data_IF_847746071744
#
_entry.id   IF_847746071744
#
_cell.length_a   1.000
_cell.length_b   1.000
_cell.length_c   1.000
_cell.angle_alpha   90.00
_cell.angle_beta   90.00
_cell.angle_gamma   90.00
#
_symmetry.space_group_name_H-M   'P 1'
#
loop_
_entity.id
_entity.type
_entity.pdbx_description
1 polymer ?
#
# COMPACT_ATOMS: atom_id res chain seq x y z
N UNK A 1 2.62 -0.18 19.46
CA UNK A 1 0.86 -0.55 20.16
C UNK A 1 1.43 -1.38 21.25
N UNK A 2 1.37 -3.08 20.48
CA UNK A 2 1.22 -3.89 21.93
C UNK A 2 1.80 -3.66 22.82
N UNK A 3 2.84 -3.00 22.91
CA UNK A 3 3.82 -2.61 24.24
C UNK A 3 2.75 -1.62 25.40
N UNK A 4 1.73 -0.34 24.22
CA UNK A 4 1.58 0.32 25.45
C UNK A 4 0.15 -0.27 25.75
N UNK A 5 -0.80 -1.51 24.98
CA UNK A 5 -1.72 -1.87 25.44
C UNK A 5 -1.39 -3.27 26.75
N UNK A 6 -0.22 -3.88 26.19
CA UNK A 6 -0.07 -4.68 27.42
C UNK A 6 0.66 -4.06 29.05
N UNK A 7 1.06 -2.84 28.43
CA UNK A 7 1.31 -1.93 29.62
C UNK A 7 -0.07 -1.34 30.30
N UNK A 8 -1.65 -1.24 30.09
CA UNK A 8 -2.64 -0.81 30.15
C UNK A 8 -2.96 1.00 29.84
N UNK A 9 -1.82 1.19 29.26
CA UNK A 9 -1.58 2.66 28.69
C UNK A 9 -3.12 3.13 27.83
N UNK A 10 -3.38 2.17 27.34
CA UNK A 10 -4.54 2.05 26.27
C UNK A 10 -5.24 0.71 26.02
N UNK A 11 -6.60 0.74 25.72
CA UNK A 11 -7.42 -0.55 25.46
C UNK A 11 -7.07 -0.74 24.04
N UNK A 12 -6.67 -0.34 23.42
CA UNK A 12 -6.29 -1.83 21.82
C UNK A 12 -5.07 -0.80 20.99
N UNK A 13 -5.00 -1.24 19.98
CA UNK A 13 -3.56 -0.60 19.03
C UNK A 13 -4.36 0.86 18.41
N UNK A 14 -5.93 0.69 17.90
CA UNK A 14 -6.35 2.01 17.52
C UNK A 14 -6.34 3.38 18.63
N UNK A 15 -6.73 3.17 19.66
CA UNK A 15 -6.66 4.25 20.84
C UNK A 15 -4.75 4.82 20.83
N UNK A 16 -4.33 3.79 20.61
CA UNK A 16 -2.66 3.58 20.43
C UNK A 16 -2.56 4.71 19.29
N UNK A 17 -2.71 4.58 17.88
CA UNK A 17 -2.39 5.17 16.98
C UNK A 17 -3.35 6.61 16.87
N UNK A 18 -4.74 6.52 17.31
CA UNK A 18 -5.43 7.73 17.90
C UNK A 18 -4.67 8.46 18.66
N UNK A 19 -3.91 8.85 19.44
CA UNK A 19 -3.59 9.57 20.19
C UNK A 19 -1.85 9.48 20.47
N UNK A 20 -0.63 8.66 21.06
CA UNK A 20 0.16 8.24 21.35
C UNK A 20 1.36 7.88 20.10
N UNK A 21 0.69 7.11 19.18
CA UNK A 21 1.39 6.75 18.16
C UNK A 21 1.02 7.74 16.48
N UNK A 22 0.46 8.69 16.55
CA UNK A 22 -0.17 9.71 15.84
C UNK A 22 0.98 10.44 15.34
N UNK A 23 1.56 10.79 14.00
CA UNK A 23 2.39 11.60 13.79
C UNK A 23 2.15 13.12 14.41
N UNK A 24 1.17 12.99 14.84
CA UNK A 24 0.96 14.95 15.26
C UNK A 24 1.40 14.82 16.80
N UNK A 25 1.60 13.38 17.13
CA UNK A 25 2.12 13.60 19.28
C UNK A 25 3.69 13.87 19.49
N UNK A 26 3.63 14.58 20.38
CA UNK A 26 5.13 14.91 20.60
C UNK A 26 5.96 13.80 21.31
N UNK A 27 5.94 12.89 20.51
CA UNK A 27 6.26 11.25 20.74
C UNK A 27 6.77 11.11 19.50
N UNK A 28 6.64 11.58 18.64
CA UNK A 28 6.42 11.04 16.62
C UNK A 28 8.06 11.15 16.69
N UNK A 29 8.92 10.53 16.17
CA UNK A 29 9.90 10.62 15.60
C UNK A 29 9.99 10.03 14.17
N UNK A 30 9.96 10.87 13.19
CA UNK A 30 10.37 10.44 11.43
C UNK A 30 11.47 9.61 11.47
N UNK A 31 10.92 8.45 10.64
CA UNK A 31 11.97 7.45 10.27
C UNK A 31 11.94 7.65 8.68
N UNK A 32 13.12 7.54 8.51
CA UNK A 32 13.35 7.66 7.27
C UNK A 32 12.89 6.93 6.03
N UNK A 33 12.25 7.12 5.10
CA UNK A 33 11.73 6.68 4.05
C UNK A 33 12.24 6.81 2.62
N UNK A 34 12.52 6.00 1.97
CA UNK A 34 13.15 6.33 0.69
C UNK A 34 12.14 7.22 -0.15
N UNK A 35 12.85 7.62 -1.08
CA UNK A 35 11.71 8.62 -2.15
C UNK A 35 11.33 7.12 -2.35
N UNK A 36 9.71 7.65 -3.28
CA UNK A 36 8.86 6.42 -4.21
C UNK A 36 9.55 6.44 -5.02
N UNK A 37 9.82 7.52 -5.96
CA UNK A 37 10.76 6.92 -7.30
C UNK A 37 12.24 5.82 -7.23
N UNK A 38 12.89 6.14 -5.95
CA UNK A 38 13.96 5.54 -5.47
C UNK A 38 13.38 4.08 -5.65
N UNK A 39 11.99 3.94 -4.40
CA UNK A 39 11.88 2.50 -4.07
C UNK A 39 11.13 2.13 -5.73
N UNK A 40 10.71 2.43 -5.99
CA UNK A 40 10.42 1.55 -7.84
C UNK A 40 11.93 1.07 -8.39
N UNK A 41 12.46 2.06 -8.38
CA UNK A 41 13.70 2.01 -9.26
C UNK A 41 14.51 0.63 -8.82
N UNK A 42 14.28 0.61 -7.22
CA UNK A 42 15.11 -0.31 -6.37
C UNK A 42 14.57 -1.95 -7.07
N UNK A 43 12.85 -2.20 -7.08
CA UNK A 43 12.20 -3.12 -6.82
C UNK A 43 12.47 -3.47 -8.76
N UNK A 44 12.25 -2.39 -9.20
CA UNK A 44 12.65 -2.87 -10.95
C UNK A 44 14.12 -3.45 -10.81
N UNK A 45 14.68 -2.95 -10.18
CA UNK A 45 16.52 -3.60 -10.20
C UNK A 45 16.83 -4.62 -9.64
N UNK A 46 15.74 -5.11 -8.70
CA UNK A 46 15.59 -6.38 -8.20
C UNK A 46 14.80 -7.42 -9.02
N UNK A 47 14.54 -7.04 -10.36
CA UNK A 47 13.62 -8.08 -10.98
C UNK A 47 11.81 -7.85 -10.55
N UNK A 48 11.96 -7.16 -10.07
CA UNK A 48 10.11 -7.06 -9.16
C UNK A 48 8.91 -6.13 -10.03
N UNK A 49 7.93 -6.49 -9.00
CA UNK A 49 6.89 -5.44 -10.03
C UNK A 49 6.91 -4.86 -8.93
N UNK A 50 6.76 -3.35 -9.48
CA UNK A 50 6.30 -2.40 -7.93
C UNK A 50 4.47 -2.13 -7.95
N UNK A 51 4.24 -2.07 -7.19
CA UNK A 51 2.20 -1.61 -6.76
C UNK A 51 2.76 -1.31 -5.63
N UNK A 52 1.79 -0.07 -6.02
CA UNK A 52 1.81 0.96 -4.73
C UNK A 52 0.67 0.94 -4.25
N UNK A 53 0.59 0.18 -2.86
CA UNK A 53 -0.19 0.06 -2.01
C UNK A 53 -1.12 1.57 -1.66
N UNK A 54 -2.72 0.98 -1.71
CA UNK A 54 -3.61 2.04 -0.95
C UNK A 54 -3.06 3.56 -1.17
N UNK A 55 -2.44 3.85 -2.24
CA UNK A 55 -1.79 4.76 -2.00
C UNK A 55 -2.95 6.45 -2.20
N UNK A 56 -4.66 5.84 -2.24
CA UNK A 56 -5.64 7.23 -1.75
C UNK A 56 -5.92 6.79 -0.21
N UNK A 57 -5.38 6.26 0.47
CA UNK A 57 -5.51 6.06 2.19
C UNK A 57 -5.39 7.37 2.61
N UNK A 58 -6.53 8.39 2.76
CA UNK A 58 -6.42 9.54 3.71
C UNK A 58 -6.71 9.37 4.59
N UNK A 59 -7.42 8.49 5.43
CA UNK A 59 -7.10 8.26 6.78
C UNK A 59 -5.67 8.07 7.90
N UNK A 60 -5.03 8.13 6.37
CA UNK A 60 -3.54 7.42 7.00
C UNK A 60 -2.49 8.74 6.75
N UNK A 61 -2.93 9.88 6.13
CA UNK A 61 -1.62 10.95 6.08
C UNK A 61 -1.97 11.80 4.48
N UNK A 62 -1.35 12.53 4.12
CA UNK A 62 -1.23 13.36 3.06
C UNK A 62 -1.49 12.26 1.78
N UNK A 63 -2.23 12.25 1.15
CA UNK A 63 -2.38 11.53 -0.12
C UNK A 63 -1.40 12.20 -1.13
N UNK A 64 -0.80 11.35 -2.01
CA UNK A 64 0.32 12.00 -3.15
C UNK A 64 -0.24 12.92 -3.84
N UNK A 65 0.09 13.86 -4.36
CA UNK A 65 -0.14 14.36 -5.55
C UNK A 65 0.13 13.79 -6.99
N UNK A 66 -0.85 13.90 -7.96
CA UNK A 66 -0.52 13.45 -9.77
C UNK A 66 0.98 13.68 -10.38
N UNK A 67 1.67 14.57 -9.23
CA UNK A 67 3.25 14.84 -9.61
C UNK A 67 3.82 13.20 -9.53
N UNK A 68 3.72 12.98 -8.27
CA UNK A 68 4.53 11.81 -7.59
C UNK A 68 3.75 10.02 -8.14
N UNK A 69 2.85 10.44 -8.75
CA UNK A 69 2.37 9.16 -9.43
C UNK A 69 3.09 9.13 -10.95
N UNK A 70 2.93 10.73 -11.70
CA UNK A 70 3.87 10.51 -13.18
C UNK A 70 5.57 10.11 -12.77
N UNK A 71 5.98 10.25 -11.76
CA UNK A 71 7.24 10.70 -11.52
C UNK A 71 7.82 9.04 -10.90
N UNK A 72 6.72 8.29 -10.07
CA UNK A 72 6.97 6.73 -10.04
C UNK A 72 6.33 5.75 -11.41
N UNK A 73 5.57 6.33 -12.34
CA UNK A 73 5.51 5.42 -13.56
C UNK A 73 6.62 5.66 -14.74
N UNK A 74 6.93 6.83 -14.70
CA UNK A 74 8.22 7.27 -15.36
C UNK A 74 9.56 6.25 -14.86
N UNK A 75 9.74 6.12 -13.47
CA UNK A 75 10.64 5.14 -13.24
C UNK A 75 10.61 4.14 -12.89
N UNK A 76 9.19 3.98 -14.05
CA UNK A 76 8.64 1.79 -13.62
C UNK A 76 7.55 1.43 -12.81
N UNK A 77 7.00 2.34 -12.57
CA UNK A 77 5.80 1.61 -11.86
C UNK A 77 5.08 0.77 -12.57
N UNK A 78 4.60 -0.83 -12.38
CA UNK A 78 4.10 -1.41 -12.48
C UNK A 78 2.10 -1.46 -12.29
N UNK A 79 2.00 -1.31 -11.03
CA UNK A 79 0.42 -1.23 -10.73
C UNK A 79 0.08 -0.55 -10.13
N UNK A 80 -1.12 -0.49 -9.29
CA UNK A 80 -1.54 0.56 -8.42
C UNK A 80 -2.89 -0.05 -7.78
N UNK A 81 -2.88 -0.59 -6.15
CA UNK A 81 -3.85 -1.20 -4.85
C UNK A 81 -4.99 -0.49 -5.29
N UNK A 82 -5.90 -0.84 -6.22
CA UNK A 82 -7.07 -0.20 -6.46
C UNK A 82 -8.32 -0.48 -4.76
N UNK A 83 -8.26 -1.85 -5.47
CA UNK A 83 -9.32 -2.46 -4.38
C UNK A 83 -8.52 -2.59 -2.91
N UNK A 84 -9.29 -1.96 -2.22
CA UNK A 84 -8.46 -1.91 -0.92
C UNK A 84 -9.59 -0.99 0.30
N UNK A 85 -10.15 -1.00 1.26
CA UNK A 85 -10.87 -0.39 2.11
C UNK A 85 -10.65 1.04 2.30
N UNK A 86 -9.51 1.18 2.72
CA UNK A 86 -8.64 2.75 2.69
C UNK A 86 -9.09 3.46 1.46
N UNK A 87 -8.94 3.03 0.10
CA UNK A 87 -9.31 3.85 -0.77
C UNK A 87 -10.76 4.12 -0.64
N UNK A 88 -11.19 5.61 -0.95
CA UNK A 88 -12.67 5.97 -0.68
C UNK A 88 -12.90 5.23 -2.46
N UNK A 89 -14.28 5.33 -2.71
CA UNK A 89 -15.49 5.42 -3.82
C UNK A 89 -14.23 6.12 -4.85
N UNK A 90 -14.47 7.08 -4.89
CA UNK A 90 -13.57 8.61 -5.71
C UNK A 90 -12.17 8.07 -5.74
N UNK A 91 -11.64 8.23 -5.02
CA UNK A 91 -10.17 7.11 -5.21
C UNK A 91 -10.23 6.30 -5.84
N UNK A 92 -10.65 5.18 -5.71
CA UNK A 92 -11.00 3.80 -7.14
C UNK A 92 -10.57 4.41 -8.07
N UNK A 93 -12.00 5.17 -8.35
CA UNK A 93 -12.27 5.43 -9.55
C UNK A 93 -11.06 6.14 -10.38
N UNK A 94 -10.76 7.51 -9.51
CA UNK A 94 -9.15 8.07 -9.84
C UNK A 94 -8.18 7.01 -10.40
N UNK A 95 -8.21 6.39 -9.49
CA UNK A 95 -7.00 5.07 -9.67
C UNK A 95 -7.47 3.94 -10.85
N UNK A 96 -8.60 3.93 -11.41
CA UNK A 96 -8.76 2.91 -12.09
C UNK A 96 -8.83 3.64 -13.54
N UNK A 97 -9.04 4.80 -13.58
CA UNK A 97 -8.93 6.00 -14.32
C UNK A 97 -7.22 5.69 -14.66
N UNK A 98 -6.30 5.81 -14.03
CA UNK A 98 -4.85 6.38 -13.78
C UNK A 98 -4.05 5.17 -14.48
N UNK A 99 -4.91 4.00 -14.21
CA UNK A 99 -4.54 2.67 -14.17
C UNK A 99 -4.72 2.21 -15.81
N UNK A 100 -5.83 2.66 -16.24
CA UNK A 100 -6.32 2.38 -17.68
C UNK A 100 -5.57 3.17 -18.76
N UNK A 101 -5.29 4.87 -18.04
CA UNK A 101 -4.27 5.64 -19.29
C UNK A 101 -2.90 5.05 -19.21
N UNK A 102 -2.40 4.25 -18.07
CA UNK A 102 -0.58 4.25 -18.61
C UNK A 102 -0.92 2.56 -18.36
N UNK A 103 -1.89 1.96 -18.73
CA UNK A 103 -1.48 0.09 -18.93
C UNK A 103 -1.16 -0.09 -17.32
N UNK A 104 -1.37 0.49 -16.49
CA UNK A 104 -1.36 -0.59 -15.13
C UNK A 104 -1.73 -1.43 -14.19
N UNK A 105 -1.37 -2.21 -13.80
CA UNK A 105 -2.13 -3.14 -13.00
C UNK A 105 -3.05 -2.75 -11.96
N UNK A 106 -4.18 -3.50 -11.64
CA UNK A 106 -5.43 -3.09 -10.97
C UNK A 106 -5.10 -4.66 -9.66
N UNK A 107 -4.28 -3.98 -8.79
CA UNK A 107 -4.52 -5.31 -7.22
C UNK A 107 -5.63 -4.77 -6.67
N UNK A 108 -5.70 -5.81 -5.80
CA UNK A 108 -6.55 -5.57 -4.38
C UNK A 108 -6.22 -6.49 -3.65
N UNK A 109 -6.49 -6.02 -2.08
CA UNK A 109 -5.69 -6.93 -1.15
C UNK A 109 -6.60 -6.49 0.38
N UNK A 110 -6.46 -6.91 1.54
CA UNK A 110 -6.82 -7.43 2.48
C UNK A 110 -6.09 -6.39 3.20
N UNK A 111 -4.64 -6.22 3.25
CA UNK A 111 -3.94 -5.40 4.62
C UNK A 111 -4.36 -6.35 5.41
N UNK A 112 -4.37 -7.44 6.11
CA UNK A 112 -5.10 -8.25 6.80
C UNK A 112 -3.87 -8.66 7.72
N UNK A 113 -4.29 -8.02 9.38
CA UNK A 113 -3.05 -8.48 10.64
C UNK A 113 -3.43 -9.10 11.63
N UNK A 114 -4.41 -10.38 11.32
CA UNK A 114 -4.58 -10.75 12.24
C UNK A 114 -5.75 -10.04 13.17
N UNK A 115 -6.42 -10.21 14.80
CA UNK A 115 -6.78 -9.14 15.31
C UNK A 115 -6.51 -8.06 15.82
N UNK A 116 -5.40 -7.42 14.79
CA UNK A 116 -4.27 -6.10 15.15
C UNK A 116 -5.19 -4.97 14.40
N UNK A 117 -6.08 -5.25 13.16
CA UNK A 117 -7.10 -4.66 12.46
C UNK A 117 -8.21 -4.86 12.00
N UNK A 118 -9.32 -4.45 11.66
CA UNK A 118 -10.96 -4.64 11.58
C UNK A 118 -10.54 -5.50 10.26
N UNK A 119 -10.01 -5.27 9.14
CA UNK A 119 -9.69 -5.95 8.15
C UNK A 119 -9.75 -7.45 8.20
N UNK A 120 -10.91 -7.98 7.38
CA UNK A 120 -11.19 -9.44 6.82
C UNK A 120 -9.84 -9.88 5.95
N UNK A 121 -9.65 -11.32 6.07
CA UNK A 121 -8.66 -11.80 5.38
C UNK A 121 -9.60 -12.12 3.76
N UNK A 122 -9.03 -11.41 2.82
CA UNK A 122 -10.00 -11.32 1.55
C UNK A 122 -10.73 -10.41 1.54
N UNK A 123 -11.23 -9.66 2.31
CA UNK A 123 -12.33 -9.08 1.87
C UNK A 123 -12.26 -8.01 0.71
N UNK A 124 -10.80 -7.91 0.19
CA UNK A 124 -10.71 -7.59 -1.65
C UNK A 124 -9.61 -7.98 -2.03
N UNK A 125 -9.78 -8.63 -3.36
CA UNK A 125 -8.92 -9.41 -3.80
C UNK A 125 -8.26 -9.00 -5.34
N UNK A 126 -7.27 -9.43 -5.56
CA UNK A 126 -6.72 -9.69 -6.68
C UNK A 126 -6.90 -10.28 -7.73
N UNK A 127 -7.38 -9.98 -9.05
CA UNK A 127 -7.86 -11.07 -9.88
C UNK A 127 -6.71 -11.42 -10.73
N UNK A 128 -7.51 -13.38 -10.94
CA UNK A 128 -6.29 -14.06 -11.30
C UNK A 128 -5.53 -13.72 -12.52
N UNK A 129 -5.84 -13.53 -13.71
CA UNK A 129 -5.56 -12.76 -14.58
C UNK A 129 -4.51 -11.64 -14.14
N UNK A 130 -4.73 -10.57 -13.47
CA UNK A 130 -3.86 -9.49 -12.91
C UNK A 130 -2.52 -10.58 -12.12
N UNK A 131 -2.69 -11.43 -11.55
CA UNK A 131 -1.54 -12.08 -10.79
C UNK A 131 -0.49 -13.11 -12.37
N UNK A 132 -1.76 -13.53 -12.81
CA UNK A 132 -0.89 -14.19 -13.72
C UNK A 132 0.30 -12.81 -14.72
N UNK A 133 -0.17 -11.90 -14.87
CA UNK A 133 0.76 -10.98 -15.34
C UNK A 133 1.56 -10.40 -14.48
N UNK A 134 1.28 -10.48 -13.09
CA UNK A 134 2.63 -9.80 -12.14
C UNK A 134 3.76 -11.33 -12.39
N UNK A 135 3.30 -12.68 -12.75
CA UNK A 135 4.85 -13.53 -12.25
C UNK A 135 5.25 -13.83 -13.78
N UNK A 136 4.62 -13.25 -15.01
CA UNK A 136 5.46 -13.05 -16.13
C UNK A 136 6.20 -12.01 -15.92
N UNK A 137 5.97 -10.87 -15.55
CA UNK A 137 6.94 -9.31 -15.25
C UNK A 137 7.89 -9.47 -14.69
N UNK A 138 7.88 -10.21 -13.40
CA UNK A 138 8.95 -11.03 -11.98
C UNK A 138 10.03 -11.49 -12.75
N UNK A 139 11.23 -11.34 -12.71
CA UNK A 139 12.32 -11.75 -13.01
C UNK A 139 13.48 -12.33 -11.51
N UNK A 140 13.24 -11.52 -10.60
CA UNK A 140 13.89 -11.52 -9.87
C UNK A 140 14.10 -12.98 -8.58
N UNK A 141 12.56 -13.98 -8.93
CA UNK A 141 12.71 -15.33 -8.18
C UNK A 141 11.42 -16.26 -9.18
N UNK A 142 11.92 -17.36 -8.63
CA UNK A 142 10.92 -18.58 -8.82
C UNK A 142 9.93 -18.25 -8.42
N UNK A 143 8.51 -18.30 -9.00
CA UNK A 143 7.09 -18.46 -8.25
C UNK A 143 7.03 -19.59 -6.98
N UNK A 144 6.89 -19.34 -6.26
CA UNK A 144 6.24 -20.68 -5.46
C UNK A 144 5.18 -20.68 -5.51
N UNK A 145 4.83 -22.23 -5.19
CA UNK A 145 3.70 -22.96 -5.72
C UNK A 145 3.41 -23.96 -4.43
N UNK A 146 2.26 -23.66 -3.70
CA UNK A 146 2.41 -24.77 -2.40
C UNK A 146 1.07 -25.25 -2.89
#
# INVERSE_FOLDING_TARGET
ADALVAAGVVSDRSEAFASILTSHSRYFVQHYAPDPTTAVELVRAAGGVPVFAHPVASGRGRVVGERTYREMIDAGLLGLEVEHRDNPEEGREFLRGLAAKHGLLMTGSSDYHGTGKPNLLGENLTAPEVLARIEELATGSVVVRG
#
